data_IF_161852739166
#
_entry.id   IF_161852739166
#
_cell.length_a   1.000
_cell.length_b   1.000
_cell.length_c   1.000
_cell.angle_alpha   90.00
_cell.angle_beta   90.00
_cell.angle_gamma   90.00
#
_symmetry.space_group_name_H-M   'P 1'
#
loop_
_entity.id
_entity.type
_entity.pdbx_description
1 polymer ?
#
# COMPACT_ATOMS: atom_id res chain seq x y z
N UNK A 1 -2.02 11.45 20.98
CA UNK A 1 -1.41 11.34 19.45
C UNK A 1 -2.44 12.95 19.20
N UNK A 2 -1.73 13.82 18.80
CA UNK A 2 -2.43 15.27 18.64
C UNK A 2 -3.34 15.04 17.12
N UNK A 3 -4.72 15.18 17.15
CA UNK A 3 -5.50 14.87 15.97
C UNK A 3 -4.78 15.74 14.77
N UNK A 4 -4.15 16.75 15.05
CA UNK A 4 -3.24 17.47 14.10
C UNK A 4 -2.19 16.82 13.22
N UNK A 5 -1.38 16.03 14.37
CA UNK A 5 -0.51 15.17 13.55
C UNK A 5 -0.82 13.88 12.57
N UNK A 6 -1.65 13.40 12.96
CA UNK A 6 -2.83 12.59 12.28
C UNK A 6 -3.32 12.95 10.87
N UNK A 7 -3.83 14.68 11.05
CA UNK A 7 -4.14 14.99 9.42
C UNK A 7 -2.69 15.15 8.40
N UNK A 8 -1.95 15.77 9.40
CA UNK A 8 -0.76 15.97 8.93
C UNK A 8 -0.03 14.77 8.01
N UNK A 9 -0.23 13.47 8.60
CA UNK A 9 0.54 12.02 7.81
C UNK A 9 -0.55 11.50 7.08
N UNK A 10 -2.18 12.16 7.13
CA UNK A 10 -2.73 11.61 5.76
C UNK A 10 -2.76 12.50 4.54
N UNK A 11 -2.35 13.91 4.45
CA UNK A 11 -2.23 15.23 3.75
C UNK A 11 -1.27 14.88 2.55
N UNK A 12 0.15 14.04 3.31
CA UNK A 12 1.02 13.30 2.30
C UNK A 12 0.30 12.60 0.95
N UNK A 13 0.31 11.45 1.49
CA UNK A 13 -0.09 10.00 0.55
C UNK A 13 -1.19 10.62 -0.34
N UNK A 14 -1.94 11.46 0.20
CA UNK A 14 -3.36 12.09 -0.67
C UNK A 14 -2.95 12.54 -1.79
N UNK A 15 -2.08 14.08 -1.19
CA UNK A 15 -1.53 14.30 -2.79
C UNK A 15 -0.41 13.89 -3.76
N UNK A 16 0.42 13.41 -3.42
CA UNK A 16 1.30 12.25 -3.91
C UNK A 16 0.43 11.14 -5.12
N UNK A 17 -0.92 10.19 -4.13
CA UNK A 17 -1.63 9.85 -5.40
C UNK A 17 -2.88 10.82 -6.26
N UNK A 18 -3.27 11.64 -6.41
CA UNK A 18 -3.67 13.08 -6.97
C UNK A 18 -2.89 13.33 -8.19
N UNK A 19 -1.15 13.39 -7.85
CA UNK A 19 -0.54 13.86 -8.37
C UNK A 19 -0.23 12.94 -9.68
N UNK A 20 0.31 11.76 -8.97
CA UNK A 20 0.67 10.82 -9.97
C UNK A 20 -0.88 9.84 -11.15
N UNK A 21 -1.83 9.93 -10.46
CA UNK A 21 -3.08 9.97 -11.15
C UNK A 21 -3.45 10.90 -12.51
N UNK A 22 -2.33 12.56 -11.72
CA UNK A 22 -2.94 13.27 -12.79
C UNK A 22 -1.73 13.57 -14.02
N UNK A 23 -0.90 12.87 -13.62
CA UNK A 23 0.44 13.27 -14.40
C UNK A 23 0.71 11.97 -15.28
N UNK A 24 0.53 10.63 -14.85
CA UNK A 24 0.83 9.20 -15.46
C UNK A 24 1.94 9.14 -15.68
N UNK A 25 2.78 9.19 -15.21
CA UNK A 25 4.63 8.61 -15.33
C UNK A 25 4.21 7.62 -15.44
N UNK A 26 4.97 7.22 -16.70
CA UNK A 26 4.89 6.50 -17.42
C UNK A 26 3.90 5.57 -18.81
N UNK A 27 4.25 4.88 -19.84
CA UNK A 27 3.64 4.63 -20.90
C UNK A 27 2.57 3.71 -20.72
N UNK A 28 0.84 3.74 -20.61
CA UNK A 28 0.15 2.44 -20.64
C UNK A 28 0.40 1.50 -21.27
N UNK A 29 1.26 1.42 -22.90
CA UNK A 29 1.74 0.02 -23.57
C UNK A 29 2.54 -0.55 -23.16
N UNK A 30 3.67 0.22 -21.95
CA UNK A 30 4.65 -0.55 -21.11
C UNK A 30 4.05 -1.26 -20.27
N UNK A 31 2.90 -1.00 -19.60
CA UNK A 31 2.31 -2.01 -18.85
C UNK A 31 1.68 -3.01 -19.44
N UNK A 32 1.45 -2.97 -20.43
CA UNK A 32 1.10 -4.31 -21.32
C UNK A 32 2.27 -5.02 -21.60
N UNK A 33 3.49 -4.72 -21.47
CA UNK A 33 4.61 -5.64 -22.12
C UNK A 33 5.46 -5.76 -20.54
N UNK A 34 5.20 -5.63 -19.24
CA UNK A 34 5.87 -6.00 -18.23
C UNK A 34 5.26 -6.87 -17.55
N UNK A 35 4.50 -8.00 -18.44
CA UNK A 35 3.64 -8.82 -17.65
C UNK A 35 2.28 -8.08 -17.17
N UNK A 36 1.20 -8.07 -18.02
CA UNK A 36 -0.45 -8.16 -17.66
C UNK A 36 -0.36 -9.35 -16.66
N UNK A 37 -0.53 -8.63 -15.57
CA UNK A 37 -1.43 -8.79 -14.33
C UNK A 37 -2.90 -9.17 -14.53
N UNK A 38 -3.38 -10.66 -14.28
CA UNK A 38 -4.38 -11.26 -15.20
C UNK A 38 -5.99 -10.67 -14.41
N UNK A 39 -6.20 -8.95 -15.21
CA UNK A 39 -6.87 -8.09 -14.60
C UNK A 39 -7.98 -8.56 -16.30
N UNK A 40 -8.32 -9.29 -16.50
CA UNK A 40 -9.14 -9.63 -17.56
C UNK A 40 -10.37 -9.35 -16.50
N UNK A 41 -10.81 -8.34 -17.00
CA UNK A 41 -12.52 -7.95 -16.94
C UNK A 41 -13.37 -9.09 -15.98
N UNK A 42 -13.11 -8.44 -14.89
CA UNK A 42 -14.28 -8.93 -13.93
C UNK A 42 -14.70 -7.18 -13.56
N UNK A 43 -15.51 -6.53 -13.90
CA UNK A 43 -16.06 -5.09 -12.67
C UNK A 43 -16.21 -5.93 -11.48
N UNK A 44 -15.28 -5.95 -10.60
CA UNK A 44 -15.42 -6.14 -9.36
C UNK A 44 -16.27 -4.74 -8.85
N UNK A 45 -16.88 -5.02 -8.15
CA UNK A 45 -18.08 -4.17 -7.58
C UNK A 45 -17.14 -3.69 -6.70
N UNK A 46 -16.99 -2.17 -6.51
CA UNK A 46 -15.94 -1.29 -5.49
C UNK A 46 -16.32 -1.32 -4.37
N UNK A 47 -17.61 -1.74 -3.95
CA UNK A 47 -18.40 -2.54 -2.74
C UNK A 47 -17.92 -3.72 -2.69
N UNK A 48 -17.73 -4.99 -3.32
CA UNK A 48 -17.32 -6.17 -3.06
C UNK A 48 -15.51 -6.15 -2.44
N UNK A 49 -14.97 -5.21 -3.16
CA UNK A 49 -13.66 -4.70 -2.90
C UNK A 49 -13.42 -4.59 -1.33
N UNK A 50 -14.11 -3.61 -1.33
CA UNK A 50 -14.38 -2.45 0.25
C UNK A 50 -14.92 -3.84 1.16
N UNK A 51 -15.82 -4.26 1.47
CA UNK A 51 -15.95 -5.66 2.12
C UNK A 51 -15.17 -6.60 2.15
N UNK A 52 -14.09 -6.67 1.11
CA UNK A 52 -13.11 -7.58 1.14
C UNK A 52 -12.37 -7.01 1.92
N UNK A 53 -12.02 -6.39 2.10
CA UNK A 53 -10.96 -5.08 3.22
C UNK A 53 -11.53 -4.99 4.51
N UNK A 54 -12.41 -5.06 4.39
CA UNK A 54 -13.54 -4.82 5.61
C UNK A 54 -13.34 -6.45 6.63
N UNK A 55 -13.61 -7.55 5.67
CA UNK A 55 -13.12 -8.68 6.44
C UNK A 55 -12.02 -8.97 6.40
N UNK A 56 -11.15 -8.91 5.71
CA UNK A 56 -9.49 -8.81 6.00
C UNK A 56 -8.97 -8.33 6.85
N UNK A 57 -9.75 -6.96 7.43
CA UNK A 57 -9.52 -6.63 9.07
C UNK A 57 -9.63 -7.12 10.00
N UNK A 58 -10.55 -8.27 9.93
CA UNK A 58 -11.01 -9.28 10.98
C UNK A 58 -10.78 -10.65 10.71
N UNK A 59 -10.00 -10.95 10.57
CA UNK A 59 -9.57 -12.30 10.24
C UNK A 59 -10.44 -13.14 11.05
N UNK A 60 -10.99 -14.62 10.55
CA UNK A 60 -11.23 -15.39 11.26
C UNK A 60 -10.16 -16.23 11.80
N UNK A 61 -9.22 -16.09 11.33
CA UNK A 61 -7.75 -17.10 12.15
C UNK A 61 -6.63 -16.64 11.77
N UNK A 62 -5.81 -15.73 13.04
CA UNK A 62 -4.52 -15.14 12.88
C UNK A 62 -3.36 -16.51 12.43
N UNK A 63 -3.33 -17.26 12.79
CA UNK A 63 -2.39 -17.95 11.63
C UNK A 63 -2.64 -18.15 10.32
N UNK A 64 -3.91 -18.61 10.02
CA UNK A 64 -4.16 -18.90 8.43
C UNK A 64 -4.23 -17.19 7.98
N UNK A 65 -3.95 -16.28 8.59
CA UNK A 65 -3.87 -14.38 7.79
C UNK A 65 -2.49 -14.38 7.40
N UNK A 66 -1.16 -15.18 8.50
CA UNK A 66 -0.19 -15.05 8.23
C UNK A 66 0.45 -15.57 6.81
N UNK A 67 -0.52 -16.16 6.23
CA UNK A 67 -0.38 -16.36 4.94
C UNK A 67 -1.10 -16.86 3.91
N UNK A 68 -2.57 -16.09 4.28
CA UNK A 68 -3.53 -16.38 3.27
C UNK A 68 -4.36 -15.05 3.70
N UNK A 69 -5.36 -14.74 2.54
CA UNK A 69 -6.04 -13.21 2.87
C UNK A 69 -6.74 -13.99 1.73
N UNK A 70 -8.56 -12.97 1.87
CA UNK A 70 -9.42 -13.41 1.29
C UNK A 70 -10.26 -12.57 0.25
N UNK A 71 -10.22 -13.07 -0.85
CA UNK A 71 -10.94 -12.47 -1.82
C UNK A 71 -11.85 -12.90 -2.88
N UNK A 72 -12.89 -12.06 -3.08
CA UNK A 72 -13.96 -12.63 -3.66
C UNK A 72 -14.12 -12.70 -5.68
N UNK A 73 -13.69 -13.77 -5.86
CA UNK A 73 -14.09 -14.05 -7.32
C UNK A 73 -14.93 -14.42 -8.05
N UNK A 74 -15.45 -14.43 -9.20
CA UNK A 74 -16.39 -14.13 -9.62
C UNK A 74 -16.14 -15.42 -11.05
N UNK A 75 -17.08 -16.58 -10.02
CA UNK A 75 -16.83 -17.80 -10.94
C UNK A 75 -18.09 -17.69 -12.18
N UNK A 76 -17.78 -18.19 -13.47
CA UNK A 76 -18.75 -18.07 -14.52
C UNK A 76 -19.68 -19.85 -14.22
N UNK A 77 -20.98 -19.68 -13.55
CA UNK A 77 -21.82 -20.99 -13.30
C UNK A 77 -22.82 -21.10 -14.79
N UNK A 78 -22.63 -22.76 -15.21
CA UNK A 78 -23.48 -22.37 -15.90
C UNK A 78 -24.82 -23.02 -15.50
N UNK A 79 -25.75 -22.26 -16.22
CA UNK A 79 -27.13 -22.75 -15.84
C UNK A 79 -27.59 -24.18 -16.16
N UNK A 80 -28.23 -24.85 -14.71
CA UNK A 80 -28.56 -26.03 -15.76
C UNK A 80 -30.02 -25.78 -16.18
N UNK A 81 -29.53 -26.19 -17.68
CA UNK A 81 -30.78 -26.29 -18.11
C UNK A 81 -32.08 -27.16 -18.28
N UNK A 82 -33.09 -25.94 -17.59
CA UNK A 82 -34.63 -26.57 -17.50
C UNK A 82 -35.21 -26.81 -19.09
N UNK A 83 -34.94 -27.77 -19.18
CA UNK A 83 -35.79 -27.92 -20.43
C UNK A 83 -37.42 -28.11 -20.33
N UNK A 84 -37.93 -26.84 -20.67
CA UNK A 84 -39.80 -26.37 -21.08
C UNK A 84 -39.80 -26.86 -22.36
N UNK A 85 -40.31 -27.94 -22.63
CA UNK A 85 -40.48 -28.23 -24.19
C UNK A 85 -41.23 -27.15 -24.90
N UNK A 86 -40.40 -27.09 -25.95
CA UNK A 86 -40.74 -25.86 -27.18
C UNK A 86 -39.81 -24.68 -27.30
N UNK A 87 -39.19 -24.63 -28.42
CA UNK A 87 -38.45 -23.35 -29.12
C UNK A 87 -37.29 -23.54 -29.13
N UNK A 88 -36.38 -23.96 -29.99
CA UNK A 88 -35.11 -23.65 -30.46
C UNK A 88 -34.09 -22.59 -30.44
N UNK A 89 -34.14 -21.77 -29.48
CA UNK A 89 -32.99 -20.62 -29.04
C UNK A 89 -33.05 -20.39 -27.50
N UNK A 90 -31.96 -21.40 -27.59
CA UNK A 90 -30.77 -21.36 -25.56
C UNK A 90 -29.94 -20.73 -25.69
N UNK A 91 -30.34 -19.22 -25.46
CA UNK A 91 -29.33 -18.30 -24.36
C UNK A 91 -28.86 -19.01 -23.22
N UNK A 92 -27.49 -19.76 -23.34
CA UNK A 92 -26.89 -19.76 -22.58
C UNK A 92 -26.19 -18.47 -21.74
N UNK A 93 -27.00 -18.16 -20.86
CA UNK A 93 -27.05 -17.04 -19.79
C UNK A 93 -26.06 -17.34 -18.65
N UNK A 94 -24.36 -16.87 -19.03
CA UNK A 94 -23.51 -17.41 -18.43
C UNK A 94 -23.39 -16.55 -16.71
N UNK A 95 -23.98 -17.26 -15.64
CA UNK A 95 -24.31 -16.15 -14.59
C UNK A 95 -23.20 -15.82 -13.17
N UNK A 96 -22.19 -15.24 -13.29
CA UNK A 96 -21.07 -15.21 -12.29
C UNK A 96 -21.69 -15.18 -10.87
N UNK A 97 -21.12 -15.63 -10.09
CA UNK A 97 -21.34 -15.51 -8.77
C UNK A 97 -20.67 -15.51 -7.79
N UNK A 98 -20.22 -14.41 -7.02
CA UNK A 98 -19.36 -14.12 -6.14
C UNK A 98 -19.08 -15.44 -5.30
N UNK A 99 -17.71 -15.70 -4.80
CA UNK A 99 -17.15 -16.54 -4.65
C UNK A 99 -16.06 -16.25 -3.52
N UNK A 100 -16.14 -16.63 -2.14
CA UNK A 100 -14.99 -15.88 -1.47
C UNK A 100 -13.82 -17.17 -1.43
N UNK A 101 -12.30 -16.87 -1.73
CA UNK A 101 -11.36 -17.63 -2.18
C UNK A 101 -10.43 -17.41 -1.33
N UNK A 102 -9.30 -18.33 -0.56
CA UNK A 102 -8.60 -17.57 0.20
C UNK A 102 -7.46 -17.75 -0.85
N UNK A 103 -6.48 -16.40 -1.13
CA UNK A 103 -4.96 -16.38 -1.74
C UNK A 103 -4.11 -16.84 -1.00
N UNK A 104 -2.59 -17.41 -1.50
CA UNK A 104 -1.63 -17.68 -1.04
C UNK A 104 -0.60 -16.20 -0.59
N UNK A 105 -1.66 -15.48 0.29
CA UNK A 105 -0.86 -13.82 0.49
C UNK A 105 -1.14 -13.47 1.95
N UNK A 106 -0.17 -13.04 2.45
CA UNK A 106 -0.37 -12.65 3.50
C UNK A 106 -1.21 -11.37 3.83
N UNK A 107 -2.54 -11.63 4.82
CA UNK A 107 -3.25 -10.35 5.42
C UNK A 107 -2.67 -9.40 6.29
N UNK A 108 -1.91 -8.86 5.45
CA UNK A 108 -1.22 -7.94 6.44
C UNK A 108 -1.64 -6.84 7.23
N UNK A 109 -2.88 -6.23 6.98
CA UNK A 109 -3.85 -5.46 7.41
C UNK A 109 -4.63 -6.01 8.52
N UNK A 110 -5.27 -7.06 8.46
CA UNK A 110 -6.03 -8.10 9.63
C UNK A 110 -4.63 -8.16 10.83
N UNK A 111 -3.67 -8.57 10.51
CA UNK A 111 -2.48 -8.95 11.27
C UNK A 111 -1.76 -6.90 11.88
N UNK A 112 -2.32 -6.11 11.33
CA UNK A 112 -1.88 -5.13 11.77
C UNK A 112 -3.31 -4.52 13.14
N UNK A 113 -4.58 -4.70 12.69
CA UNK A 113 -5.62 -4.66 13.27
C UNK A 113 -5.59 -5.22 14.54
N UNK A 114 -5.81 -6.64 14.20
CA UNK A 114 -5.46 -7.82 15.61
C UNK A 114 -4.36 -7.33 16.57
N UNK A 115 -2.60 -7.07 16.15
CA UNK A 115 -1.86 -6.16 16.81
C UNK A 115 -2.11 -5.61 17.30
N UNK A 116 -2.78 -4.41 17.04
CA UNK A 116 -2.65 -2.84 17.36
C UNK A 116 -3.67 -3.15 18.39
N UNK A 117 -5.22 -3.91 18.55
CA UNK A 117 -6.09 -4.09 19.15
C UNK A 117 -5.02 -4.54 20.46
N UNK A 118 -4.71 -5.90 20.36
CA UNK A 118 -4.01 -6.47 21.47
C UNK A 118 -2.79 -6.04 22.43
N UNK A 119 -2.38 -4.58 21.56
CA UNK A 119 -1.18 -3.44 22.03
C UNK A 119 -2.06 -2.92 22.65
N UNK A 120 -3.53 -1.96 22.79
CA UNK A 120 -4.43 -1.49 23.41
C UNK A 120 -4.53 -2.54 24.79
N UNK A 121 -5.29 -3.42 24.55
CA UNK A 121 -5.25 -4.12 25.53
C UNK A 121 -4.15 -4.31 26.62
N UNK A 122 -3.02 -5.04 26.32
CA UNK A 122 -2.10 -4.69 27.14
C UNK A 122 -1.68 -3.27 28.14
N UNK A 123 -1.82 -2.68 27.63
CA UNK A 123 -1.40 -1.03 27.78
C UNK A 123 -2.73 -0.90 29.22
N UNK A 124 -3.99 -1.19 28.43
CA UNK A 124 -5.00 -1.18 29.82
C UNK A 124 -4.93 -2.29 30.96
N UNK A 125 -4.20 -3.15 30.73
CA UNK A 125 -3.66 -4.42 31.80
C UNK A 125 -2.55 -3.84 32.57
N UNK A 126 -1.80 -2.44 32.39
CA UNK A 126 -1.13 -2.15 33.39
C UNK A 126 -0.04 -2.86 33.75
N UNK A 127 0.31 -3.14 35.10
CA UNK A 127 1.51 -4.14 35.80
C UNK A 127 0.92 -5.55 35.22
N UNK A 128 0.01 -5.86 35.26
CA UNK A 128 -0.55 -7.25 35.43
C UNK A 128 0.64 -7.65 33.21
N UNK A 129 0.54 -6.85 32.70
CA UNK A 129 0.91 -7.03 31.06
C UNK A 129 2.17 -6.70 30.98
N UNK A 130 2.95 -6.12 32.27
CA UNK A 130 4.44 -5.78 32.18
C UNK A 130 5.35 -6.39 31.73
N UNK A 131 5.34 -8.24 32.40
CA UNK A 131 6.01 -9.29 31.37
C UNK A 131 5.97 -9.11 30.12
N UNK A 132 4.94 -9.38 29.48
CA UNK A 132 4.68 -9.35 28.13
C UNK A 132 4.93 -8.14 27.17
N UNK A 133 5.00 -7.31 27.65
CA UNK A 133 5.21 -5.38 27.18
C UNK A 133 6.64 -5.38 27.13
N UNK A 134 7.14 -5.83 27.96
CA UNK A 134 8.71 -6.73 27.72
C UNK A 134 9.22 -7.46 27.00
N UNK A 135 8.58 -8.49 26.85
CA UNK A 135 8.61 -9.35 25.77
C UNK A 135 9.10 -9.08 24.30
N UNK A 136 7.32 -8.21 24.72
CA UNK A 136 7.84 -7.48 22.87
C UNK A 136 8.70 -6.66 22.27
N UNK A 137 9.21 -5.60 23.43
CA UNK A 137 10.53 -4.68 23.36
C UNK A 137 11.34 -5.65 23.39
N UNK A 138 11.97 -6.42 23.77
CA UNK A 138 12.71 -7.46 23.65
C UNK A 138 12.64 -8.10 21.58
N UNK A 139 12.08 -8.45 21.78
CA UNK A 139 11.45 -8.72 20.64
C UNK A 139 11.55 -7.96 19.44
N UNK A 140 11.50 -6.84 19.33
CA UNK A 140 11.50 -5.94 18.74
C UNK A 140 13.02 -5.35 18.32
N UNK A 141 13.90 -5.18 19.66
CA UNK A 141 15.02 -5.21 19.59
C UNK A 141 15.80 -6.47 18.76
N UNK A 142 15.69 -7.58 18.78
CA UNK A 142 16.04 -8.79 17.85
C UNK A 142 15.63 -8.72 16.62
N UNK A 143 14.62 -7.84 16.23
CA UNK A 143 14.20 -7.85 14.58
C UNK A 143 14.73 -6.93 14.35
N UNK A 144 15.06 -5.43 15.52
CA UNK A 144 15.81 -4.22 14.63
C UNK A 144 17.43 -5.07 14.15
N UNK A 145 17.70 -5.77 15.04
CA UNK A 145 19.55 -6.17 14.69
C UNK A 145 19.35 -7.80 13.53
N UNK A 146 18.47 -8.33 13.53
CA UNK A 146 17.93 -8.86 12.52
C UNK A 146 18.30 -7.94 10.91
N UNK A 147 17.16 -6.90 11.07
CA UNK A 147 17.21 -5.63 9.70
C UNK A 147 18.75 -5.75 9.46
N UNK A 148 18.78 -4.63 10.90
CA UNK A 148 20.73 -4.58 10.44
C UNK A 148 21.48 -5.44 9.53
N UNK A 149 21.87 -7.14 9.56
CA UNK A 149 22.31 -8.22 9.43
C UNK A 149 21.98 -7.89 7.87
N UNK A 150 20.27 -7.85 7.55
CA UNK A 150 19.66 -8.12 5.85
C UNK A 150 20.50 -6.86 5.48
N UNK A 151 20.55 -5.49 6.20
CA UNK A 151 21.16 -4.82 5.13
C UNK A 151 22.80 -4.35 4.64
N UNK A 152 23.00 -5.27 4.73
CA UNK A 152 24.29 -6.19 4.45
C UNK A 152 24.45 -6.71 2.94
N UNK A 153 23.43 -7.46 3.12
CA UNK A 153 23.34 -8.20 1.86
C UNK A 153 22.27 -7.39 1.05
N UNK A 154 21.68 -6.85 1.62
CA UNK A 154 20.52 -5.70 0.56
C UNK A 154 21.71 -5.01 -0.62
N UNK A 155 23.02 -4.57 -0.60
CA UNK A 155 23.72 -4.32 -1.93
C UNK A 155 23.76 -5.18 -3.07
N UNK A 156 23.92 -6.34 -2.55
CA UNK A 156 23.83 -7.31 -3.10
C UNK A 156 22.56 -7.86 -4.17
N UNK A 157 21.55 -7.56 -3.36
CA UNK A 157 20.24 -8.53 -3.70
C UNK A 157 19.85 -7.53 -5.16
N UNK A 158 19.75 -5.84 -4.33
CA UNK A 158 19.25 -5.01 -4.92
C UNK A 158 20.01 -4.77 -6.42
N UNK A 159 21.60 -4.74 -6.55
CA UNK A 159 22.54 -4.91 -7.55
C UNK A 159 21.71 -6.53 -8.52
N UNK A 160 21.44 -7.45 -8.33
CA UNK A 160 21.32 -8.74 -9.03
C UNK A 160 19.84 -8.33 -9.32
N UNK A 161 18.77 -7.80 -8.88
CA UNK A 161 17.45 -7.68 -9.04
C UNK A 161 17.57 -6.08 -10.19
N UNK A 162 18.39 -5.09 -10.07
CA UNK A 162 18.36 -4.40 -11.52
C UNK A 162 19.11 -5.33 -12.07
N UNK A 163 20.50 -5.99 -12.26
CA UNK A 163 21.02 -6.80 -13.56
C UNK A 163 20.03 -7.23 -14.31
N UNK A 164 18.98 -8.15 -13.44
CA UNK A 164 18.00 -9.20 -13.91
C UNK A 164 16.81 -8.17 -15.00
N UNK A 165 16.14 -7.02 -14.08
CA UNK A 165 15.57 -6.19 -14.79
C UNK A 165 15.53 -5.93 -15.99
N UNK A 166 17.00 -5.26 -15.85
CA UNK A 166 17.56 -4.47 -17.34
C UNK A 166 18.12 -5.61 -18.44
N UNK A 167 18.22 -6.64 -18.11
CA UNK A 167 18.25 -7.80 -19.13
C UNK A 167 17.09 -8.54 -19.78
N UNK A 168 15.90 -8.31 -18.74
CA UNK A 168 14.41 -8.69 -19.01
C UNK A 168 13.93 -7.81 -20.34
N UNK A 169 14.30 -6.27 -20.08
CA UNK A 169 13.61 -5.23 -21.21
C UNK A 169 14.29 -5.49 -22.43
N UNK A 170 13.54 -5.10 -23.42
CA UNK A 170 13.73 -5.44 -25.01
C UNK A 170 14.50 -3.59 -24.98
N UNK A 171 13.81 -2.60 -24.87
CA UNK A 171 13.66 -1.54 -25.21
C UNK A 171 14.24 -0.33 -23.51
N UNK A 172 15.84 -0.34 -23.24
CA UNK A 172 15.92 0.24 -22.07
C UNK A 172 16.00 1.74 -22.26
N UNK A 173 15.77 2.05 -23.54
CA UNK A 173 15.45 4.05 -23.63
C UNK A 173 13.78 3.84 -22.98
N UNK A 174 13.35 3.41 -23.58
CA UNK A 174 11.41 3.96 -23.10
C UNK A 174 11.41 3.59 -21.13
N UNK A 175 12.31 2.37 -20.87
CA UNK A 175 11.58 2.14 -19.79
C UNK A 175 12.52 3.11 -18.88
N UNK A 176 14.21 2.89 -19.38
CA UNK A 176 14.46 4.54 -18.28
C UNK A 176 13.95 5.99 -18.44
N UNK A 177 13.23 6.10 -19.72
CA UNK A 177 12.61 7.47 -19.76
C UNK A 177 11.36 7.45 -18.77
N UNK A 178 10.61 6.29 -19.20
CA UNK A 178 9.29 6.50 -18.02
C UNK A 178 9.85 6.50 -16.51
N UNK A 179 11.17 5.38 -15.88
CA UNK A 179 11.44 5.65 -14.49
C UNK A 179 11.98 7.42 -14.19
N UNK A 180 12.82 7.89 -14.79
CA UNK A 180 13.16 9.27 -15.25
C UNK A 180 11.72 10.12 -15.30
N UNK A 181 10.61 10.09 -15.75
CA UNK A 181 9.57 10.31 -15.00
C UNK A 181 8.68 10.49 -14.38
N UNK A 182 9.08 9.21 -13.65
CA UNK A 182 8.38 8.60 -11.97
C UNK A 182 9.67 9.47 -11.12
N UNK A 183 10.34 9.73 -11.48
CA UNK A 183 11.62 10.39 -10.73
C UNK A 183 11.40 11.83 -10.53
N UNK A 184 10.84 12.53 -11.58
CA UNK A 184 10.54 13.72 -11.42
C UNK A 184 8.86 14.05 -10.94
N UNK A 185 8.36 13.15 -11.23
CA UNK A 185 6.62 13.06 -10.44
C UNK A 185 6.97 13.37 -8.87
N UNK A 186 7.67 12.55 -8.59
CA UNK A 186 7.63 11.99 -7.43
C UNK A 186 8.22 13.16 -5.95
N UNK A 187 9.57 13.90 -6.55
CA UNK A 187 10.42 15.19 -6.36
C UNK A 187 9.31 16.19 -6.70
N UNK A 188 8.76 16.32 -7.72
CA UNK A 188 7.62 17.74 -7.89
C UNK A 188 6.12 17.53 -6.46
N UNK A 189 6.11 16.26 -6.65
CA UNK A 189 4.93 15.71 -5.36
C UNK A 189 5.34 16.17 -4.09
N UNK A 190 6.73 15.80 -3.91
CA UNK A 190 7.42 16.41 -2.33
C UNK A 190 7.67 17.65 -2.26
N UNK A 191 8.01 18.26 -3.76
CA UNK A 191 7.97 19.95 -3.14
C UNK A 191 6.48 20.45 -2.97
N UNK A 192 5.69 19.83 -3.90
CA UNK A 192 4.29 20.65 -3.66
C UNK A 192 3.82 20.43 -1.93
N UNK A 193 3.89 19.39 -1.40
CA UNK A 193 3.43 19.09 -0.47
C UNK A 193 4.18 19.43 0.52
N UNK A 194 5.48 19.58 0.54
CA UNK A 194 6.35 20.74 1.38
C UNK A 194 6.48 21.88 1.55
N UNK A 195 5.97 22.52 0.41
CA UNK A 195 5.85 24.13 0.13
C UNK A 195 4.41 24.70 -0.16
N UNK A 196 3.48 23.96 -0.11
CA UNK A 196 1.94 24.43 -0.23
C UNK A 196 1.27 23.57 0.44
N UNK A 197 1.06 22.17 0.78
CA UNK A 197 0.11 21.96 1.92
C UNK A 197 0.64 21.62 2.97
N UNK A 198 2.12 21.49 3.66
CA UNK A 198 2.03 22.01 5.18
C UNK A 198 2.03 23.32 5.15
N UNK A 199 2.56 24.13 4.31
CA UNK A 199 2.26 25.52 4.99
C UNK A 199 0.22 25.76 5.11
N UNK A 200 -0.34 25.41 4.04
CA UNK A 200 -1.31 26.14 4.11
C UNK A 200 -2.07 24.99 5.21
N UNK A 201 -1.84 24.00 5.68
CA UNK A 201 -2.03 23.33 7.14
C UNK A 201 -1.90 23.94 7.61
N UNK A 202 -0.38 24.55 7.72
CA UNK A 202 -0.12 25.61 9.32
C UNK A 202 -0.96 26.52 9.51
N UNK A 203 -1.38 27.36 8.40
CA UNK A 203 -1.70 28.60 7.84
C UNK A 203 -3.32 28.52 8.58
N UNK A 204 -4.56 27.07 7.84
CA UNK A 204 -5.59 27.13 8.39
C UNK A 204 -5.38 27.06 10.14
N UNK A 205 -4.55 26.01 10.54
CA UNK A 205 -4.64 25.11 12.05
C UNK A 205 -4.36 26.58 13.00
N UNK A 206 -3.62 27.48 12.58
CA UNK A 206 -2.76 28.44 13.28
C UNK A 206 -2.77 29.77 13.39
N UNK A 207 -3.65 30.02 11.99
CA UNK A 207 -3.63 31.23 11.43
C UNK A 207 -2.63 32.21 11.30
N UNK A 208 -1.65 31.79 11.63
CA UNK A 208 0.38 32.57 11.12
C UNK A 208 0.11 32.40 10.04
N UNK A 209 1.30 32.91 9.63
CA UNK A 209 1.81 33.15 8.47
C UNK A 209 3.01 32.02 8.75
N UNK A 210 2.79 30.90 7.85
CA UNK A 210 3.48 29.83 7.57
C UNK A 210 5.22 30.11 7.07
N UNK A 211 5.45 30.89 6.44
CA UNK A 211 6.67 31.17 5.83
C UNK A 211 7.81 31.61 6.59
N UNK A 212 7.22 32.60 8.28
CA UNK A 212 8.21 32.61 9.02
C UNK A 212 9.01 31.53 9.66
N UNK A 213 7.77 30.56 9.92
CA UNK A 213 8.34 29.43 10.42
C UNK A 213 9.33 28.26 9.75
N UNK A 214 8.25 28.60 8.46
CA UNK A 214 9.87 27.74 7.74
C UNK A 214 10.54 28.14 7.07
N UNK A 215 11.50 29.83 6.99
CA UNK A 215 12.50 29.94 7.54
C UNK A 215 13.40 29.90 8.67
N UNK A 216 12.55 29.73 9.57
CA UNK A 216 13.39 29.32 10.88
C UNK A 216 13.97 27.56 10.55
N UNK A 217 13.16 27.30 10.41
CA UNK A 217 13.65 26.04 9.81
C UNK A 217 14.41 25.38 8.71
N UNK A 218 14.92 26.32 7.57
CA UNK A 218 15.73 26.03 6.76
C UNK A 218 17.14 25.45 6.89
N UNK A 219 18.07 26.02 8.36
CA UNK A 219 18.88 25.05 9.31
C UNK A 219 19.28 23.54 8.98
N UNK A 220 17.80 23.16 9.58
CA UNK A 220 17.14 22.10 10.46
C UNK A 220 16.99 21.04 8.63
N UNK A 221 16.33 21.74 7.80
CA UNK A 221 16.03 21.15 6.49
C UNK A 221 17.57 20.75 5.44
N UNK A 222 18.00 22.06 5.70
CA UNK A 222 20.37 21.31 4.80
C UNK A 222 20.25 20.70 5.93
N UNK A 223 20.68 20.42 7.01
CA UNK A 223 21.31 19.52 7.69
C UNK A 223 20.68 18.45 7.82
N UNK A 224 19.33 17.72 7.85
CA UNK A 224 18.94 16.86 6.99
C UNK A 224 18.83 16.43 5.62
N UNK A 225 18.70 17.11 5.02
CA UNK A 225 19.41 16.95 3.53
C UNK A 225 20.47 16.26 3.08
N UNK A 226 21.43 16.93 4.22
CA UNK A 226 23.17 16.32 4.24
C UNK A 226 23.25 15.36 4.92
N UNK A 227 22.74 14.99 5.76
CA UNK A 227 22.67 13.63 6.97
C UNK A 227 21.72 12.49 6.21
N UNK A 228 21.08 12.66 5.16
CA UNK A 228 19.90 11.58 4.78
C UNK A 228 19.03 10.75 5.56
N UNK A 229 19.58 11.33 6.85
CA UNK A 229 18.87 10.87 8.52
C UNK A 229 17.97 11.11 9.01
N UNK A 230 16.52 10.89 9.36
CA UNK A 230 15.42 11.41 9.24
C UNK A 230 16.04 11.05 11.20
#
# INVERSE_FOLDING_TARGET
>A
MDVRQCLQKWAGPETGIILVSSIHPGDPSLIHALGEGTLENTALSTLDTFLDQIRNMFPENIIQATFQQVQTYYVPIKPKLQRHNGTSNTSEVIIHKPQLTYTNEMNVLGLIVFCSGFGVILSILGDQARLMINFFIVLDAIIMKWISALMWCYPIGILSLVCKNIVDIDNLTETAQALAMYVVTVICGLMIHSLLTLPLLYFIVTRKSPFAYMTGMLQALATAFGTASR
#
